data_IF_255362164060
#
_entry.id   IF_255362164060
#
_cell.length_a   1.000
_cell.length_b   1.000
_cell.length_c   1.000
_cell.angle_alpha   90.00
_cell.angle_beta   90.00
_cell.angle_gamma   90.00
#
_symmetry.space_group_name_H-M   'P 1'
#
loop_
_entity.id
_entity.type
_entity.pdbx_description
1 polymer ?
#
# COMPACT_ATOMS: atom_id res chain seq x y z
N UNK A 1 -34.80 13.16 7.31
CA UNK A 1 -34.50 12.20 6.28
C UNK A 1 -33.79 11.06 6.11
N UNK A 2 -33.23 9.99 7.48
CA UNK A 2 -31.70 9.35 7.73
C UNK A 2 -31.60 8.55 6.27
N UNK A 3 -32.33 8.30 5.66
CA UNK A 3 -32.57 7.43 4.43
C UNK A 3 -30.98 7.94 3.45
N UNK A 4 -30.87 9.21 3.15
CA UNK A 4 -30.21 9.49 2.43
C UNK A 4 -28.57 9.12 2.57
N UNK A 5 -27.74 9.16 3.88
CA UNK A 5 -27.25 8.65 4.72
C UNK A 5 -26.60 7.13 4.24
N UNK A 6 -27.77 6.23 4.29
CA UNK A 6 -27.33 4.60 3.92
C UNK A 6 -26.96 4.48 2.56
N UNK A 7 -27.83 5.64 1.94
CA UNK A 7 -27.56 5.47 0.38
C UNK A 7 -25.96 5.93 -0.21
N UNK A 8 -25.85 7.17 0.75
CA UNK A 8 -24.53 7.62 0.20
C UNK A 8 -23.47 6.54 0.63
N UNK A 9 -23.55 5.71 1.56
CA UNK A 9 -22.46 4.78 2.06
C UNK A 9 -22.56 3.78 0.67
N UNK A 10 -23.24 3.56 0.89
CA UNK A 10 -23.74 2.20 -0.52
C UNK A 10 -23.13 2.79 -1.79
N UNK A 11 -23.04 4.31 -2.09
CA UNK A 11 -22.92 4.80 -3.45
C UNK A 11 -21.33 4.53 -3.54
N UNK A 12 -20.55 5.08 -1.97
CA UNK A 12 -19.30 5.29 -2.00
C UNK A 12 -18.58 4.28 -1.82
N UNK A 13 -19.03 3.01 -1.16
CA UNK A 13 -18.29 2.06 -1.49
C UNK A 13 -18.02 1.21 -2.67
N UNK A 14 -19.29 1.24 -3.56
CA UNK A 14 -19.26 1.39 -5.24
C UNK A 14 -18.47 1.71 -5.65
N UNK A 15 -18.31 3.23 -5.23
CA UNK A 15 -16.78 3.54 -5.90
C UNK A 15 -15.57 3.21 -5.81
N UNK A 16 -15.76 3.15 -4.16
CA UNK A 16 -14.09 2.50 -3.87
C UNK A 16 -14.35 1.02 -4.11
N UNK A 17 -14.62 0.13 -4.44
CA UNK A 17 -14.55 -0.88 -5.33
C UNK A 17 -14.04 -1.06 -6.50
N UNK A 18 -15.28 -0.13 -7.45
CA UNK A 18 -14.86 0.47 -8.95
C UNK A 18 -13.54 0.44 -9.30
N UNK A 19 -12.61 1.50 -8.28
CA UNK A 19 -11.76 2.33 -8.04
C UNK A 19 -10.63 1.49 -7.88
N UNK A 20 -10.98 0.34 -6.82
CA UNK A 20 -9.94 -0.64 -6.41
C UNK A 20 -9.78 -1.52 -7.65
N UNK A 21 -10.49 -2.04 -8.20
CA UNK A 21 -10.32 -3.17 -9.45
C UNK A 21 -9.52 -2.10 -10.73
N UNK A 22 -10.05 -0.96 -10.31
CA UNK A 22 -9.20 -0.12 -12.13
C UNK A 22 -7.95 0.21 -11.66
N UNK A 23 -7.28 0.55 -10.82
CA UNK A 23 -6.21 0.78 -10.28
C UNK A 23 -5.13 -0.25 -10.18
N UNK A 24 -4.29 0.04 -11.06
CA UNK A 24 -3.00 -1.23 -11.06
C UNK A 24 -2.45 -0.87 -9.86
N UNK A 25 -1.63 -2.34 -9.25
CA UNK A 25 -0.67 -2.29 -8.44
C UNK A 25 0.56 -1.64 -8.96
N UNK A 26 0.81 -0.93 -7.04
CA UNK A 26 1.57 0.02 -7.64
C UNK A 26 2.84 -0.68 -6.50
N UNK A 27 4.56 -1.17 -6.52
CA UNK A 27 5.35 -1.69 -6.76
C UNK A 27 6.39 -0.64 -6.04
N UNK A 28 6.48 -0.36 -4.59
CA UNK A 28 7.79 0.80 -4.19
C UNK A 28 8.86 0.25 -3.43
N UNK A 29 9.88 0.80 -3.98
CA UNK A 29 11.41 0.41 -3.46
C UNK A 29 11.54 1.25 -1.89
N UNK A 30 11.57 0.39 -0.87
CA UNK A 30 12.20 1.08 0.51
C UNK A 30 13.26 2.22 0.44
N UNK A 31 14.37 1.60 -0.22
CA UNK A 31 15.64 1.78 -0.37
C UNK A 31 15.55 3.45 -1.09
N UNK A 32 14.40 3.46 -1.94
CA UNK A 32 14.86 4.51 -3.21
C UNK A 32 13.66 5.33 -3.45
N UNK A 33 12.48 5.27 -2.78
CA UNK A 33 11.25 5.64 -2.93
C UNK A 33 10.88 5.74 -4.47
N UNK A 34 10.99 4.35 -5.24
CA UNK A 34 10.67 4.42 -6.38
C UNK A 34 9.56 3.59 -6.64
N UNK A 35 8.42 4.20 -7.14
CA UNK A 35 6.75 3.92 -7.18
C UNK A 35 6.95 2.80 -8.94
N UNK A 36 6.64 1.81 -8.93
CA UNK A 36 6.81 1.41 -10.36
C UNK A 36 5.08 0.94 -10.41
N UNK A 37 4.52 1.78 -11.17
CA UNK A 37 2.96 1.25 -11.47
C UNK A 37 3.09 0.14 -12.65
N UNK A 38 1.61 -0.19 -12.77
CA UNK A 38 1.79 -1.59 -14.28
C UNK A 38 2.78 -2.54 -13.77
N UNK A 39 3.86 -2.17 -13.09
CA UNK A 39 5.05 -3.40 -13.04
C UNK A 39 4.57 -4.68 -12.65
N UNK A 40 4.53 -5.98 -12.92
CA UNK A 40 4.59 -7.07 -11.99
C UNK A 40 6.16 -6.70 -11.08
N UNK A 41 5.81 -7.18 -9.93
CA UNK A 41 7.24 -7.63 -9.08
C UNK A 41 7.97 -8.59 -9.82
N UNK A 42 9.28 -7.77 -10.10
CA UNK A 42 10.59 -8.47 -10.91
C UNK A 42 10.99 -9.51 -9.40
N UNK A 43 11.96 -10.30 -9.88
CA UNK A 43 12.57 -11.23 -8.64
C UNK A 43 13.29 -10.54 -7.66
N UNK A 44 13.81 -9.30 -7.77
CA UNK A 44 14.15 -9.19 -6.53
C UNK A 44 13.14 -7.65 -5.97
N UNK A 45 12.13 -7.96 -6.24
CA UNK A 45 11.00 -6.96 -5.53
C UNK A 45 10.08 -8.28 -4.52
N UNK A 46 10.30 -8.55 -3.49
CA UNK A 46 10.04 -9.12 -2.51
C UNK A 46 8.84 -8.91 -1.81
N UNK A 47 8.52 -9.84 -0.74
CA UNK A 47 7.08 -9.04 -0.16
C UNK A 47 6.99 -8.07 0.69
N UNK A 48 6.29 -7.23 1.29
CA UNK A 48 6.15 -6.43 2.41
C UNK A 48 6.78 -6.98 3.59
N UNK A 49 8.24 -6.88 3.83
CA UNK A 49 9.01 -7.02 4.98
C UNK A 49 9.30 -5.42 6.40
N UNK A 50 8.25 -5.27 7.00
CA UNK A 50 8.15 -4.14 8.06
C UNK A 50 9.61 -3.38 8.81
N UNK A 51 10.39 -5.14 9.16
CA UNK A 51 11.73 -4.82 9.65
C UNK A 51 12.36 -4.25 9.00
N UNK A 52 12.69 -4.77 7.25
CA UNK A 52 13.48 -4.10 6.71
C UNK A 52 13.36 -2.90 6.27
N UNK A 53 11.99 -2.73 5.95
CA UNK A 53 11.54 -1.04 5.78
C UNK A 53 12.30 0.10 6.67
N UNK A 54 11.94 -0.13 7.92
CA UNK A 54 12.10 0.22 9.41
C UNK A 54 13.61 0.91 9.27
N UNK A 55 14.37 -0.08 8.89
CA UNK A 55 15.98 0.20 8.45
C UNK A 55 16.03 0.87 7.45
N UNK A 56 15.73 0.40 6.38
CA UNK A 56 16.29 1.10 5.18
C UNK A 56 15.89 2.14 5.47
N UNK A 57 14.49 2.85 5.46
CA UNK A 57 13.59 3.99 5.13
C UNK A 57 14.08 5.04 6.38
N UNK A 58 13.89 5.07 7.94
CA UNK A 58 14.59 5.30 8.82
C UNK A 58 15.55 5.66 9.55
N UNK A 59 16.25 4.64 8.92
CA UNK A 59 17.93 4.23 9.54
C UNK A 59 17.63 3.40 10.91
N UNK A 60 17.03 2.70 11.24
CA UNK A 60 16.78 1.97 12.87
C UNK A 60 17.82 1.30 12.36
N UNK A 61 18.43 0.64 13.90
CA UNK A 61 19.52 -0.06 14.15
C UNK A 61 18.85 -1.36 14.18
N UNK A 62 19.52 -3.03 13.67
CA UNK A 62 18.37 -3.84 13.49
C UNK A 62 18.41 -4.44 14.95
N UNK A 63 19.11 -3.77 16.07
CA UNK A 63 19.10 -4.31 17.50
C UNK A 63 18.21 -3.67 17.81
N UNK A 64 17.73 -2.79 17.38
CA UNK A 64 16.65 -1.64 18.06
C UNK A 64 14.98 -2.09 17.38
N UNK A 65 14.66 -2.66 16.47
CA UNK A 65 13.50 -3.38 15.83
C UNK A 65 13.48 -4.90 16.23
N UNK A 66 14.38 -5.72 16.56
CA UNK A 66 14.11 -7.44 16.90
C UNK A 66 13.59 -7.28 18.51
N UNK A 67 14.07 -5.83 19.48
CA UNK A 67 13.64 -5.88 20.84
C UNK A 67 12.05 -5.49 21.19
#
# INVERSE_FOLDING_TARGET
MPWTYGLSLIVLSLVDVVLYYRLSEAVVCYRCDTVYRDARPGARQQPFDLLKHDVLKYGKSWAEVEK
#
